data_IF_889218602715
#
_entry.id   IF_889218602715
#
_cell.length_a   1.000
_cell.length_b   1.000
_cell.length_c   1.000
_cell.angle_alpha   90.00
_cell.angle_beta   90.00
_cell.angle_gamma   90.00
#
_symmetry.space_group_name_H-M   'P 1'
#
loop_
_entity.id
_entity.type
_entity.pdbx_description
1 polymer ?
#
# COMPACT_ATOMS: atom_id res chain seq x y z
N UNK A 1 46.88 4.55 29.50
CA UNK A 1 45.48 4.76 30.31
C UNK A 1 44.56 4.76 28.74
N UNK A 2 44.12 3.15 28.58
CA UNK A 2 42.73 2.92 27.63
C UNK A 2 42.07 3.54 28.13
N UNK A 3 41.26 4.56 27.78
CA UNK A 3 39.84 5.36 27.30
C UNK A 3 39.04 3.90 26.65
N UNK A 4 38.62 3.12 27.15
CA UNK A 4 37.29 2.06 26.47
C UNK A 4 36.74 3.05 26.30
N UNK A 5 36.25 3.52 25.06
CA UNK A 5 34.55 3.94 24.52
C UNK A 5 33.79 3.15 24.63
N UNK A 6 32.97 3.22 25.80
CA UNK A 6 31.79 2.20 25.92
C UNK A 6 30.91 3.09 24.64
N UNK A 7 30.52 2.07 23.83
CA UNK A 7 30.15 2.05 22.48
C UNK A 7 28.78 2.67 23.23
N UNK A 8 27.85 3.37 22.93
CA UNK A 8 26.02 3.17 23.60
C UNK A 8 25.72 2.48 22.63
N UNK A 9 25.47 1.64 22.96
CA UNK A 9 24.50 0.49 22.26
C UNK A 9 23.41 1.16 22.10
N UNK A 10 22.75 1.17 20.99
CA UNK A 10 21.91 2.05 20.64
C UNK A 10 20.57 0.86 20.39
N UNK A 11 19.63 1.32 21.73
CA UNK A 11 18.29 0.38 22.06
C UNK A 11 17.54 0.34 21.02
N UNK A 12 17.29 -0.76 20.33
CA UNK A 12 16.22 -0.84 19.17
C UNK A 12 14.98 -0.50 19.75
N UNK A 13 14.53 0.45 19.84
CA UNK A 13 13.30 0.70 20.57
C UNK A 13 12.17 0.03 20.34
N UNK A 14 12.05 -0.62 18.87
CA UNK A 14 11.26 -1.81 18.83
C UNK A 14 11.10 -2.85 19.12
N UNK A 15 12.02 -3.49 19.50
CA UNK A 15 12.42 -5.16 20.55
C UNK A 15 12.42 -4.34 21.87
N UNK A 16 12.16 -3.29 21.97
CA UNK A 16 12.11 -2.88 23.61
C UNK A 16 10.98 -2.21 24.42
N UNK A 17 10.99 -1.71 25.57
CA UNK A 17 10.02 -0.79 25.73
C UNK A 17 8.42 -0.88 25.56
N UNK A 18 7.69 -0.15 25.84
CA UNK A 18 6.36 -0.51 25.51
C UNK A 18 5.50 -0.72 24.30
N UNK A 19 4.87 -1.96 24.20
CA UNK A 19 4.70 -2.19 23.16
C UNK A 19 3.72 -1.37 21.65
N UNK A 20 2.74 -0.74 23.00
CA UNK A 20 1.34 0.13 22.01
C UNK A 20 1.94 1.61 21.65
N UNK A 21 2.79 1.85 22.46
CA UNK A 21 3.80 3.37 22.31
C UNK A 21 4.39 3.00 21.15
N UNK A 22 5.40 2.24 21.01
CA UNK A 22 6.07 1.42 19.76
C UNK A 22 5.35 1.24 18.78
N UNK A 23 4.29 0.67 18.49
CA UNK A 23 2.97 0.78 17.53
C UNK A 23 2.85 1.97 17.02
N UNK A 24 2.16 2.85 18.01
CA UNK A 24 1.97 4.11 17.52
C UNK A 24 2.81 5.79 17.01
N UNK A 25 3.71 5.74 17.79
CA UNK A 25 4.87 6.20 17.20
C UNK A 25 5.17 5.93 15.95
N UNK A 26 5.52 4.27 15.51
CA UNK A 26 5.77 3.80 14.13
C UNK A 26 4.69 4.15 13.49
N UNK A 27 3.47 3.98 13.79
CA UNK A 27 2.24 3.84 13.03
C UNK A 27 1.76 5.32 12.24
N UNK A 28 1.41 6.23 13.37
CA UNK A 28 1.55 7.83 13.04
C UNK A 28 1.68 8.10 11.60
N UNK A 29 3.38 8.07 11.78
CA UNK A 29 3.96 8.66 10.00
C UNK A 29 3.95 8.04 8.76
N UNK A 30 3.19 7.02 9.30
CA UNK A 30 2.96 5.94 8.39
C UNK A 30 1.87 6.39 7.66
N UNK A 31 0.58 6.89 8.64
CA UNK A 31 -0.71 6.91 8.23
C UNK A 31 -0.80 8.80 7.54
N UNK A 32 0.16 9.61 7.73
CA UNK A 32 0.31 10.84 7.66
C UNK A 32 0.86 11.25 6.29
N UNK A 33 1.91 9.87 5.99
CA UNK A 33 2.49 9.61 4.56
C UNK A 33 1.68 9.41 3.84
N UNK A 34 0.84 8.07 4.15
CA UNK A 34 -0.03 7.62 3.53
C UNK A 34 -1.39 8.97 2.63
N UNK A 35 -1.67 9.84 3.84
CA UNK A 35 -2.38 10.78 3.33
C UNK A 35 -2.05 12.07 2.47
N UNK A 36 -0.30 12.25 2.99
CA UNK A 36 0.17 13.08 1.42
C UNK A 36 -0.03 12.76 0.15
N UNK A 37 0.36 11.17 0.42
CA UNK A 37 0.02 10.21 -0.96
C UNK A 37 -1.10 10.71 -1.66
N UNK A 38 -2.29 10.41 -0.59
CA UNK A 38 -3.67 10.74 -1.98
C UNK A 38 -3.62 12.28 -1.63
N UNK A 39 -3.31 12.84 -0.77
CA UNK A 39 -3.49 14.66 -1.19
C UNK A 39 -2.91 15.01 -2.78
N UNK A 40 -1.53 14.66 -3.28
CA UNK A 40 -1.20 14.75 -4.23
C UNK A 40 -1.40 14.39 -5.56
N UNK A 41 -1.93 12.80 -5.50
CA UNK A 41 -2.77 12.34 -6.35
C UNK A 41 -4.15 13.30 -6.91
N UNK A 42 -4.94 13.76 -5.35
CA UNK A 42 -6.20 14.55 -5.76
C UNK A 42 -6.06 15.71 -6.43
N UNK A 43 -4.48 16.51 -6.31
CA UNK A 43 -4.39 17.74 -6.50
C UNK A 43 -3.95 17.63 -8.03
N UNK A 44 -3.25 16.68 -8.05
CA UNK A 44 -3.16 16.03 -9.81
C UNK A 44 -4.03 15.96 -10.42
N UNK A 45 -5.03 15.27 -9.98
CA UNK A 45 -6.43 14.79 -10.84
C UNK A 45 -6.95 16.41 -11.14
N UNK A 46 -7.25 17.58 -9.62
CA UNK A 46 -8.09 18.69 -9.89
C UNK A 46 -7.70 19.76 -10.57
N UNK A 47 -5.83 19.55 -11.24
CA UNK A 47 -5.41 20.64 -11.55
C UNK A 47 -4.83 19.80 -13.06
N UNK A 48 -5.29 18.75 -13.62
CA UNK A 48 -5.44 18.33 -14.97
C UNK A 48 -7.03 18.36 -15.09
N UNK A 49 -7.74 18.34 -14.56
CA UNK A 49 -9.34 17.96 -14.56
C UNK A 49 -9.75 19.54 -14.69
N UNK A 50 -9.41 20.23 -13.95
CA UNK A 50 -9.75 21.82 -14.04
C UNK A 50 -9.00 22.41 -15.27
N UNK A 51 -7.97 22.43 -15.55
CA UNK A 51 -7.08 23.55 -16.37
C UNK A 51 -7.41 22.63 -18.48
N UNK A 52 -7.06 20.83 -18.40
CA UNK A 52 -6.91 20.57 -19.81
C UNK A 52 -8.23 19.65 -19.64
N UNK A 53 -9.32 19.64 -18.82
CA UNK A 53 -10.41 19.40 -19.08
C UNK A 53 -10.38 17.59 -19.11
N UNK A 54 -11.91 17.64 -19.16
CA UNK A 54 -12.68 15.96 -18.72
C UNK A 54 -11.27 14.44 -19.91
N UNK A 55 -11.08 14.92 -20.96
CA UNK A 55 -10.17 13.81 -21.58
C UNK A 55 -8.71 13.92 -20.87
N UNK A 56 -8.40 15.17 -20.70
CA UNK A 56 -7.25 14.99 -19.81
C UNK A 56 -7.37 13.87 -18.36
N UNK A 57 -8.19 14.83 -18.13
CA UNK A 57 -8.52 13.67 -16.43
C UNK A 57 -9.14 12.02 -16.55
N UNK A 58 -9.79 11.78 -17.76
CA UNK A 58 -10.01 10.27 -18.04
C UNK A 58 -8.54 9.78 -18.64
N UNK A 59 -7.42 10.45 -19.23
CA UNK A 59 -6.47 9.98 -19.58
C UNK A 59 -5.40 9.59 -18.35
N UNK A 60 -5.33 10.25 -17.49
CA UNK A 60 -4.66 10.32 -15.75
C UNK A 60 -5.38 9.62 -15.08
N UNK A 61 -6.35 9.92 -14.81
CA UNK A 61 -6.93 9.10 -13.51
C UNK A 61 -7.55 7.51 -14.43
N UNK A 62 -8.32 7.24 -15.36
CA UNK A 62 -9.22 6.45 -15.99
C UNK A 62 -8.31 5.02 -16.11
N UNK A 63 -8.58 4.89 -17.40
CA UNK A 63 -7.74 3.30 -17.81
C UNK A 63 -6.19 3.13 -17.39
N UNK A 64 -5.39 4.49 -17.52
CA UNK A 64 -4.42 4.59 -17.47
C UNK A 64 -3.63 4.70 -15.73
N UNK A 65 -4.65 5.07 -15.09
CA UNK A 65 -4.43 4.80 -13.72
C UNK A 65 -4.60 3.42 -12.89
N UNK A 66 -5.18 2.41 -13.56
CA UNK A 66 -5.56 1.67 -13.30
C UNK A 66 -4.37 0.68 -13.23
N UNK A 67 -4.00 0.42 -14.62
CA UNK A 67 -2.86 -0.09 -15.34
C UNK A 67 -1.46 0.41 -14.40
N UNK A 68 -1.12 1.22 -14.47
CA UNK A 68 -0.23 1.78 -13.32
C UNK A 68 -0.06 1.45 -12.06
N UNK A 69 -1.15 1.00 -11.57
CA UNK A 69 -1.62 0.69 -9.98
C UNK A 69 -1.45 -0.25 -9.83
N UNK A 70 -1.58 -1.46 -10.89
CA UNK A 70 -1.52 -2.89 -11.24
C UNK A 70 -0.07 -3.00 -11.06
N UNK A 71 0.91 -2.29 -11.88
CA UNK A 71 2.00 -2.77 -12.02
C UNK A 71 2.95 -1.95 -11.07
N UNK A 72 2.71 -1.28 -10.76
CA UNK A 72 3.44 -0.55 -9.53
C UNK A 72 2.83 -1.03 -8.16
N UNK A 73 1.74 -1.60 -8.27
CA UNK A 73 1.37 -2.20 -6.84
C UNK A 73 1.79 -3.17 -6.68
N UNK A 74 1.95 -4.23 -7.64
CA UNK A 74 2.70 -5.64 -7.83
C UNK A 74 4.41 -5.52 -7.14
N UNK A 75 5.13 -3.96 -7.15
CA UNK A 75 6.40 -4.33 -7.14
C UNK A 75 6.05 -3.22 -5.77
N UNK A 76 5.47 -3.06 -5.06
CA UNK A 76 5.05 -2.12 -4.14
C UNK A 76 4.97 -3.58 -2.86
N UNK A 77 4.19 -4.35 -3.68
CA UNK A 77 4.05 -5.75 -2.79
C UNK A 77 5.89 -6.71 -2.85
N UNK A 78 6.44 -6.59 -3.52
CA UNK A 78 7.60 -6.92 -3.88
C UNK A 78 9.01 -6.55 -2.89
N UNK A 79 8.74 -5.00 -2.69
CA UNK A 79 9.48 -4.48 -1.84
C UNK A 79 8.75 -4.64 -0.01
N UNK A 80 7.92 -4.76 -0.24
CA UNK A 80 7.49 -5.33 1.40
C UNK A 80 8.32 -7.03 1.94
N UNK A 81 8.51 -7.92 0.90
CA UNK A 81 9.13 -8.62 1.12
C UNK A 81 10.99 -8.15 1.94
N UNK A 82 11.55 -7.21 0.99
CA UNK A 82 12.83 -6.69 1.49
C UNK A 82 12.65 -5.66 2.76
N UNK A 83 11.46 -5.40 2.92
CA UNK A 83 10.90 -5.17 4.69
C UNK A 83 11.28 -5.34 5.73
N UNK A 84 10.36 -6.97 5.20
CA UNK A 84 10.55 -8.48 5.97
C UNK A 84 12.35 -8.52 6.54
N UNK A 85 12.76 -9.08 5.41
CA UNK A 85 13.82 -9.70 5.54
C UNK A 85 15.09 -8.50 7.12
N UNK A 86 14.95 -7.65 6.03
CA UNK A 86 15.39 -6.26 6.40
C UNK A 86 15.35 -6.56 8.09
N UNK A 87 13.97 -6.41 8.28
CA UNK A 87 13.59 -6.38 9.63
C UNK A 87 13.88 -7.33 10.69
N UNK A 88 13.77 -8.51 10.03
CA UNK A 88 14.02 -9.68 10.76
C UNK A 88 15.63 -10.02 11.31
N UNK A 89 16.76 -9.17 9.99
CA UNK A 89 17.69 -9.57 10.18
C UNK A 89 18.43 -7.82 11.21
N UNK A 90 17.76 -6.63 11.28
CA UNK A 90 17.98 -5.67 11.79
C UNK A 90 17.58 -6.36 13.12
N UNK A 91 16.49 -6.75 13.53
CA UNK A 91 15.93 -7.53 14.65
C UNK A 91 17.05 -8.69 15.81
N UNK A 92 17.61 -9.16 14.61
CA UNK A 92 18.36 -9.81 14.87
C UNK A 92 19.95 -10.15 15.33
N UNK A 93 20.28 -8.44 15.34
CA UNK A 93 21.12 -7.55 15.24
C UNK A 93 22.29 -8.46 14.28
N UNK A 94 22.05 -8.67 12.85
CA UNK A 94 23.09 -9.20 12.01
C UNK A 94 23.61 -8.67 11.42
N UNK A 95 24.79 -7.37 11.20
CA UNK A 95 24.98 -6.46 10.51
C UNK A 95 25.19 -7.28 8.95
N UNK A 96 25.98 -7.98 8.49
CA UNK A 96 26.93 -8.04 7.74
C UNK A 96 25.19 -8.71 6.62
N UNK A 97 24.16 -9.74 7.45
CA UNK A 97 23.01 -9.81 6.47
C UNK A 97 22.20 -8.83 6.53
N UNK A 98 22.19 -7.93 6.87
CA UNK A 98 21.46 -6.39 7.04
C UNK A 98 22.11 -5.45 5.88
N UNK A 99 23.18 -5.03 5.27
CA UNK A 99 24.14 -4.77 4.49
C UNK A 99 23.69 -5.46 3.35
N UNK A 100 23.94 -6.82 3.16
CA UNK A 100 23.29 -7.44 1.72
C UNK A 100 22.27 -7.68 1.29
N UNK A 101 21.34 -7.35 2.79
CA UNK A 101 19.59 -7.64 2.27
C UNK A 101 19.23 -6.06 1.87
N UNK A 102 20.14 -4.99 2.24
CA UNK A 102 19.76 -3.70 1.67
C UNK A 102 20.39 -3.20 0.57
N UNK A 103 22.13 -3.84 -0.10
CA UNK A 103 22.24 -3.59 -1.12
C UNK A 103 21.87 -4.36 -2.31
N UNK A 104 21.48 -5.44 -2.57
CA UNK A 104 20.41 -6.66 -2.91
C UNK A 104 19.20 -5.43 -3.49
N UNK A 105 18.41 -5.31 -2.04
CA UNK A 105 17.02 -4.54 -2.34
C UNK A 105 17.13 -3.56 -3.41
N UNK A 106 18.50 -2.50 -3.26
CA UNK A 106 18.61 -1.29 -4.07
C UNK A 106 18.68 -1.64 -5.33
N UNK A 107 20.00 -2.82 -5.60
CA UNK A 107 19.97 -3.39 -6.98
C UNK A 107 19.01 -4.25 -7.39
N UNK A 108 17.66 -4.98 -6.86
CA UNK A 108 16.80 -5.35 -7.19
C UNK A 108 15.63 -4.13 -7.73
N UNK A 109 15.74 -3.08 -7.27
CA UNK A 109 14.80 -1.83 -7.40
C UNK A 109 14.98 -1.04 -8.69
N UNK A 110 16.46 -1.32 -8.59
CA UNK A 110 17.04 -0.73 -10.22
C UNK A 110 16.92 -1.65 -11.53
N UNK A 111 17.26 -2.85 -11.38
CA UNK A 111 16.83 -3.50 -12.17
C UNK A 111 15.52 -3.62 -12.65
N UNK A 112 14.54 -3.96 -11.35
CA UNK A 112 12.78 -3.88 -11.52
C UNK A 112 12.70 -2.77 -12.52
N UNK A 113 13.05 -1.25 -11.71
CA UNK A 113 12.41 -0.07 -12.33
C UNK A 113 13.12 -0.17 -14.07
N UNK A 114 14.01 -0.93 -14.31
CA UNK A 114 14.81 -0.69 -16.00
C UNK A 114 13.77 -1.54 -16.95
N UNK A 115 13.32 -3.06 -16.17
CA UNK A 115 12.31 -3.60 -16.37
C UNK A 115 10.81 -3.07 -16.12
N UNK A 116 10.50 -2.39 -15.98
CA UNK A 116 9.42 -1.83 -15.74
C UNK A 116 8.98 -0.63 -17.35
N UNK A 117 10.28 -0.06 -16.61
CA UNK A 117 10.33 1.46 -18.08
C UNK A 117 10.41 1.01 -19.59
N UNK A 118 11.12 -0.36 -19.82
CA UNK A 118 11.51 -1.04 -21.02
C UNK A 118 9.85 -1.70 -21.65
N UNK A 119 8.95 -2.55 -20.81
CA UNK A 119 8.04 -3.04 -20.86
C UNK A 119 6.81 -2.11 -20.89
N UNK A 120 6.73 -1.26 -20.14
CA UNK A 120 5.81 -0.34 -19.73
C UNK A 120 5.70 0.56 -21.11
N UNK A 121 6.77 1.14 -21.63
CA UNK A 121 7.05 2.14 -22.87
C UNK A 121 6.49 1.30 -24.00
N UNK A 122 7.10 -0.05 -24.31
CA UNK A 122 6.67 -0.70 -25.23
C UNK A 122 5.43 -1.37 -25.41
N UNK A 123 5.13 -1.66 -24.46
CA UNK A 123 3.45 -2.28 -23.86
C UNK A 123 2.03 -0.96 -24.00
N UNK A 124 3.04 0.19 -23.73
CA UNK A 124 1.51 0.90 -23.73
C UNK A 124 0.08 1.10 -24.34
N UNK A 125 1.04 0.88 -26.06
CA UNK A 125 -0.05 1.21 -26.84
C UNK A 125 -0.89 -0.48 -26.80
N UNK A 126 -0.27 -1.55 -26.88
CA UNK A 126 -0.99 -2.71 -26.87
C UNK A 126 -2.64 -2.69 -25.03
N UNK A 127 -2.00 -2.13 -23.95
CA UNK A 127 -2.07 -1.85 -22.74
C UNK A 127 -3.78 -1.53 -22.63
N UNK A 128 -3.35 0.14 -23.25
CA UNK A 128 -4.68 0.53 -23.52
C UNK A 128 -5.23 0.27 -24.90
N UNK A 129 -5.13 -0.33 -25.73
CA UNK A 129 -6.18 -0.69 -26.85
C UNK A 129 -6.36 -2.35 -26.08
N UNK A 130 -6.25 -3.33 -25.29
CA UNK A 130 -6.97 -4.52 -24.92
C UNK A 130 -7.72 -3.85 -23.32
N UNK A 131 -7.46 -2.50 -22.50
CA UNK A 131 -8.67 -2.05 -22.25
C UNK A 131 -9.79 -0.94 -22.66
N UNK A 132 -9.78 -1.53 -24.08
CA UNK A 132 -10.76 -0.46 -24.83
C UNK A 132 -10.71 1.13 -24.67
N UNK A 133 -9.55 1.61 -24.56
CA UNK A 133 -9.71 3.18 -24.20
C UNK A 133 -10.50 4.07 -25.52
N UNK A 134 -11.07 4.56 -25.63
CA UNK A 134 -11.49 5.41 -26.23
C UNK A 134 -10.86 6.32 -26.90
N UNK A 135 -10.82 6.72 -28.18
CA UNK A 135 -10.22 6.76 -29.27
C UNK A 135 -9.44 8.65 -29.22
N UNK A 136 -10.41 9.78 -28.32
CA UNK A 136 -10.83 10.30 -28.01
C UNK A 136 -9.51 11.09 -27.13
N UNK A 137 -9.09 10.28 -25.69
CA UNK A 137 -8.79 9.72 -24.84
C UNK A 137 -7.03 9.17 -24.96
N UNK A 138 -7.04 7.66 -26.06
CA UNK A 138 -5.82 6.93 -25.87
C UNK A 138 -4.34 7.68 -26.66
N UNK A 139 -5.03 8.49 -27.28
CA UNK A 139 -3.35 9.64 -27.55
C UNK A 139 -2.83 10.30 -26.28
N UNK A 140 -3.72 10.79 -25.58
CA UNK A 140 -3.04 11.74 -24.16
C UNK A 140 -3.15 10.31 -23.29
N UNK A 141 -3.45 9.36 -23.18
CA UNK A 141 -2.83 8.23 -22.11
C UNK A 141 -1.62 7.85 -22.42
N UNK A 142 -1.05 7.54 -24.19
CA UNK A 142 -0.29 7.26 -24.14
C UNK A 142 1.13 7.71 -23.69
N UNK A 143 0.54 9.36 -24.19
CA UNK A 143 1.83 9.96 -24.04
C UNK A 143 2.13 10.44 -22.60
N UNK A 144 1.22 9.85 -21.25
CA UNK A 144 1.02 9.93 -19.91
C UNK A 144 1.95 8.60 -19.36
N UNK A 145 1.24 7.56 -20.35
CA UNK A 145 1.74 6.47 -19.65
C UNK A 145 3.44 6.36 -20.10
N UNK A 146 3.83 6.27 -21.40
CA UNK A 146 5.11 6.53 -21.67
C UNK A 146 5.95 7.32 -20.77
N UNK A 147 5.98 8.89 -20.39
CA UNK A 147 6.96 9.70 -19.77
C UNK A 147 6.64 9.11 -17.89
N UNK A 148 5.03 8.41 -17.78
CA UNK A 148 5.21 7.74 -16.51
C UNK A 148 6.25 6.76 -16.22
N UNK A 149 6.46 5.76 -17.09
CA UNK A 149 7.39 4.70 -16.93
C UNK A 149 8.61 5.01 -17.24
N UNK A 150 9.14 6.55 -17.95
CA UNK A 150 10.66 6.69 -17.73
C UNK A 150 10.65 7.26 -16.24
N UNK A 151 9.63 7.70 -15.32
CA UNK A 151 10.26 7.59 -13.81
C UNK A 151 10.18 6.39 -13.14
N UNK A 152 9.85 5.28 -13.41
CA UNK A 152 9.51 4.06 -12.24
C UNK A 152 10.20 3.86 -12.19
N UNK A 153 11.68 4.25 -12.35
CA UNK A 153 13.02 3.73 -11.65
C UNK A 153 13.17 4.77 -9.77
N UNK A 154 12.92 5.80 -10.20
CA UNK A 154 12.38 6.59 -9.51
C UNK A 154 11.45 6.42 -8.37
N UNK A 155 10.53 5.89 -8.65
CA UNK A 155 9.57 5.11 -7.77
C UNK A 155 9.58 4.12 -7.07
N UNK A 156 10.31 3.28 -7.81
CA UNK A 156 10.80 2.07 -7.35
C UNK A 156 11.94 2.02 -6.36
N UNK A 157 12.81 2.59 -5.88
CA UNK A 157 13.81 3.15 -5.03
C UNK A 157 13.52 3.95 -4.28
N UNK A 158 12.36 4.97 -4.66
CA UNK A 158 11.61 5.56 -3.11
C UNK A 158 10.60 4.56 -2.42
N UNK A 159 10.13 3.33 -2.93
CA UNK A 159 9.62 2.90 -2.18
C UNK A 159 10.49 1.27 -1.46
N UNK A 160 10.93 1.00 -2.49
CA UNK A 160 12.09 -0.11 -1.49
C UNK A 160 12.80 0.82 -0.46
N UNK A 161 13.87 1.79 -0.74
CA UNK A 161 14.38 2.59 0.34
C UNK A 161 13.69 2.84 1.88
N UNK A 162 12.53 3.82 1.22
CA UNK A 162 11.52 4.01 2.17
C UNK A 162 11.10 2.29 3.32
N UNK A 163 11.21 1.57 2.21
CA UNK A 163 10.81 -0.10 3.06
C UNK A 163 11.57 -0.01 4.24
N UNK A 164 13.29 -0.22 3.23
CA UNK A 164 14.25 -0.33 4.41
C UNK A 164 14.33 0.79 5.56
N UNK A 165 14.08 1.80 5.65
CA UNK A 165 14.02 2.62 6.45
C UNK A 165 12.63 2.46 7.43
N UNK A 166 11.68 2.05 6.80
CA UNK A 166 10.50 1.16 7.73
C UNK A 166 11.02 0.12 8.54
N UNK A 167 11.38 -1.09 7.74
CA UNK A 167 12.15 -2.00 8.74
C UNK A 167 13.29 -2.10 9.75
N UNK A 168 13.70 -0.76 9.82
CA UNK A 168 15.17 -0.08 10.69
C UNK A 168 14.16 0.39 11.83
N UNK A 169 12.89 0.73 11.58
CA UNK A 169 11.90 1.23 12.59
C UNK A 169 11.69 2.85 12.56
N UNK A 170 12.48 3.48 11.25
CA UNK A 170 12.20 5.20 10.65
C UNK A 170 11.12 5.24 10.24
N UNK A 171 10.22 6.00 10.46
CA UNK A 171 8.52 5.63 9.39
C UNK A 171 8.67 7.17 9.81
N UNK A 172 9.48 8.74 10.04
CA UNK A 172 9.64 9.72 9.91
C UNK A 172 10.14 10.48 8.97
N UNK A 173 11.26 9.81 8.54
CA UNK A 173 11.84 10.26 7.08
C UNK A 173 11.34 10.02 6.20
N UNK A 174 10.61 8.44 6.01
CA UNK A 174 9.67 8.74 4.85
C UNK A 174 8.45 9.74 4.87
N UNK A 175 8.44 9.79 5.65
CA UNK A 175 6.85 10.75 5.97
C UNK A 175 7.25 12.03 5.66
N UNK A 176 8.75 12.73 5.77
CA UNK A 176 9.62 13.84 5.46
C UNK A 176 9.39 13.91 3.44
N UNK A 177 9.82 12.85 3.02
CA UNK A 177 10.05 12.94 1.99
C UNK A 177 9.23 12.96 1.03
N UNK A 178 7.60 12.40 1.52
CA UNK A 178 6.72 12.42 1.41
C UNK A 178 5.95 13.81 1.05
N UNK A 179 6.02 14.58 2.08
CA UNK A 179 5.61 15.84 2.43
C UNK A 179 6.26 16.82 0.92
N UNK A 180 7.70 16.52 1.00
CA UNK A 180 8.41 16.68 -0.19
C UNK A 180 8.07 16.59 -1.19
N UNK A 181 8.11 15.49 -2.12
CA UNK A 181 7.25 15.12 -3.04
C UNK A 181 6.27 16.00 -3.49
N UNK A 182 5.02 15.85 -2.33
CA UNK A 182 4.10 16.19 -2.61
C UNK A 182 3.79 17.79 -2.67
N UNK A 183 4.58 18.54 -2.31
CA UNK A 183 4.75 19.96 -2.41
C UNK A 183 5.17 19.97 -3.62
N UNK A 184 6.78 19.48 -3.93
CA UNK A 184 7.28 19.35 -5.33
C UNK A 184 6.42 19.38 -6.42
N UNK A 185 5.73 18.00 -6.47
CA UNK A 185 4.27 17.60 -7.61
C UNK A 185 3.69 19.01 -7.69
N UNK A 186 3.01 19.38 -6.59
CA UNK A 186 2.12 20.85 -7.13
C UNK A 186 2.69 21.86 -7.50
N UNK A 187 3.58 22.13 -6.88
CA UNK A 187 4.60 23.40 -7.33
C UNK A 187 4.72 23.24 -9.18
N UNK A 188 5.19 21.91 -9.54
CA UNK A 188 5.85 21.59 -11.01
C UNK A 188 4.13 21.34 -11.40
N UNK A 189 3.07 21.00 -11.36
CA UNK A 189 1.97 20.91 -11.78
C UNK A 189 1.60 22.09 -12.49
N UNK A 190 1.79 23.14 -11.43
CA UNK A 190 1.13 24.57 -11.81
C UNK A 190 2.17 25.25 -12.62
N UNK A 191 3.29 24.74 -12.64
CA UNK A 191 4.44 25.08 -13.67
C UNK A 191 4.27 24.59 -15.10
N UNK A 192 4.18 23.32 -15.36
CA UNK A 192 4.53 22.43 -16.51
C UNK A 192 2.66 22.42 -16.94
N UNK A 193 1.40 22.34 -16.51
CA UNK A 193 0.37 22.48 -16.82
C UNK A 193 0.07 23.75 -16.84
N UNK A 194 0.00 24.83 -15.64
CA UNK A 194 -0.60 26.00 -15.88
C UNK A 194 0.07 27.05 -16.79
N UNK A 195 1.66 26.99 -16.32
CA UNK A 195 2.75 28.01 -16.69
C UNK A 195 3.21 28.08 -18.04
N UNK A 196 3.86 26.46 -18.50
CA UNK A 196 4.06 26.13 -19.79
C UNK A 196 3.11 25.60 -20.56
N UNK A 197 2.35 25.14 -19.90
CA UNK A 197 1.13 24.65 -21.07
C UNK A 197 1.19 23.11 -21.83
N UNK A 198 2.26 22.60 -21.26
CA UNK A 198 2.92 21.25 -21.77
C UNK A 198 1.24 20.12 -21.74
N UNK A 199 0.51 20.84 -21.35
CA UNK A 199 -0.94 19.63 -20.88
C UNK A 199 -0.56 18.27 -20.38
N UNK A 200 -1.07 17.39 -20.63
CA UNK A 200 -0.96 15.52 -20.19
C UNK A 200 0.56 15.38 -19.81
N UNK A 201 1.30 15.62 -20.86
CA UNK A 201 2.86 15.55 -20.60
C UNK A 201 3.70 16.61 -19.27
N UNK A 202 3.27 17.54 -19.24
CA UNK A 202 3.25 18.18 -17.69
C UNK A 202 3.26 17.70 -16.59
N UNK A 203 2.05 17.26 -16.55
CA UNK A 203 1.58 16.21 -15.98
C UNK A 203 2.67 15.10 -15.04
N UNK A 204 2.11 14.32 -16.28
CA UNK A 204 3.23 13.56 -16.28
C UNK A 204 5.05 13.63 -15.62
N UNK A 205 5.36 14.36 -16.36
CA UNK A 205 7.04 15.07 -15.94
C UNK A 205 6.76 15.39 -14.21
N UNK A 206 5.82 16.36 -13.44
CA UNK A 206 5.70 16.79 -12.49
C UNK A 206 5.75 15.53 -11.73
N UNK A 207 5.05 14.58 -11.70
CA UNK A 207 4.89 13.56 -11.13
C UNK A 207 6.43 12.82 -11.20
N UNK A 208 7.01 12.57 -12.01
CA UNK A 208 8.58 11.88 -12.36
C UNK A 208 9.53 12.51 -11.69
N UNK A 209 9.27 13.97 -11.81
CA UNK A 209 10.73 14.90 -11.08
C UNK A 209 10.15 14.41 -9.33
N UNK A 210 9.19 14.86 -8.79
CA UNK A 210 9.19 14.58 -7.68
C UNK A 210 9.01 13.70 -7.24
N UNK A 211 8.69 12.81 -7.73
CA UNK A 211 9.93 10.77 -7.38
C UNK A 211 10.70 10.61 -7.56
N UNK A 212 11.55 11.42 -8.31
CA UNK A 212 12.78 11.15 -8.77
C UNK A 212 13.81 11.90 -7.38
N UNK A 213 13.14 13.11 -6.53
CA UNK A 213 13.47 14.28 -5.83
C UNK A 213 13.23 12.73 -4.65
N UNK A 214 12.19 12.54 -4.30
CA UNK A 214 12.08 11.79 -3.07
C UNK A 214 12.90 10.24 -3.26
N UNK A 215 13.15 9.92 -4.12
CA UNK A 215 14.12 8.64 -4.17
C UNK A 215 15.64 8.99 -4.06
N UNK A 216 15.93 10.25 -4.29
CA UNK A 216 17.34 11.33 -3.78
C UNK A 216 17.69 11.24 -2.66
N UNK A 217 16.29 11.57 -1.68
CA UNK A 217 16.31 12.49 -0.67
C UNK A 217 16.50 10.69 0.24
N UNK A 218 15.96 10.01 -0.25
CA UNK A 218 16.03 8.27 0.42
C UNK A 218 17.52 8.01 0.02
N UNK A 219 17.69 7.74 -0.71
CA UNK A 219 19.25 7.14 -0.99
C UNK A 219 20.22 8.21 -0.14
N UNK A 220 20.07 9.72 -0.69
CA UNK A 220 20.95 10.23 0.70
C UNK A 220 21.18 9.99 1.76
N UNK A 221 19.85 9.70 2.82
CA UNK A 221 19.70 9.50 3.98
C UNK A 221 20.30 7.90 4.13
N UNK A 222 20.47 6.85 3.49
CA UNK A 222 20.73 5.29 3.45
C UNK A 222 22.02 5.70 3.15
N UNK A 223 22.69 6.40 2.36
CA UNK A 223 24.37 6.50 2.50
C UNK A 223 24.77 7.10 3.79
N UNK A 224 24.12 8.34 3.92
CA UNK A 224 24.92 9.17 5.01
C UNK A 224 24.60 8.67 6.44
N UNK A 225 24.10 7.95 6.61
CA UNK A 225 23.50 6.77 8.00
C UNK A 225 24.76 6.19 8.20
N UNK A 226 25.18 6.29 9.88
CA UNK A 226 26.43 5.50 10.63
C UNK A 226 25.94 4.03 11.06
N UNK A 227 24.34 3.75 10.35
CA UNK A 227 24.00 2.29 11.59
C UNK A 227 24.44 1.12 10.70
N UNK A 228 24.39 -0.04 11.16
CA UNK A 228 24.29 -1.10 10.44
C UNK A 228 23.49 -1.03 8.78
N UNK A 229 22.67 -0.41 8.81
CA UNK A 229 21.96 -0.14 7.02
C UNK A 229 22.47 0.23 6.08
N UNK A 230 23.78 0.89 6.30
CA UNK A 230 24.43 2.28 5.36
C UNK A 230 24.58 1.74 3.83
N UNK A 231 24.00 2.30 3.05
CA UNK A 231 24.38 2.27 1.69
C UNK A 231 25.62 2.60 1.20
N UNK A 232 26.35 1.78 0.93
CA UNK A 232 27.63 1.76 -0.25
C UNK A 232 26.93 1.63 -1.73
N UNK A 233 27.55 2.77 -2.31
CA UNK A 233 26.96 2.56 -4.01
C UNK A 233 28.23 1.98 -4.40
N UNK A 234 29.30 1.64 -4.11
CA UNK A 234 29.81 0.36 -4.58
C UNK A 234 30.21 -0.50 -4.15
N UNK A 235 28.89 -0.78 -3.37
CA UNK A 235 28.43 -2.43 -3.22
C UNK A 235 27.63 -2.71 -3.11
N UNK A 236 26.84 -2.03 -4.07
CA UNK A 236 25.33 -2.36 -5.18
C UNK A 236 25.69 -3.97 -5.87
N UNK A 237 25.22 -4.77 -4.87
CA UNK A 237 25.18 -5.89 -5.89
C UNK A 237 23.81 -7.13 -5.49
N UNK A 238 24.11 -8.01 -6.36
CA UNK A 238 22.38 -9.16 -6.36
C UNK A 238 23.10 -9.95 -5.20
N UNK A 239 22.90 -10.17 -4.09
CA UNK A 239 23.25 -11.96 -2.97
C UNK A 239 21.88 -12.57 -3.81
N UNK A 240 22.08 -13.70 -4.17
CA UNK A 240 20.87 -14.57 -4.80
C UNK A 240 20.54 -15.27 -3.42
N UNK A 241 20.71 -15.10 -2.43
CA UNK A 241 20.11 -16.26 -1.31
C UNK A 241 19.38 -14.86 -0.68
N UNK A 242 20.07 -13.59 -0.73
CA UNK A 242 18.92 -12.30 -0.08
C UNK A 242 17.55 -12.39 -1.03
N UNK A 243 18.31 -12.36 -2.53
CA UNK A 243 17.02 -11.97 -3.46
C UNK A 243 15.77 -13.10 -3.52
N UNK A 244 16.45 -14.19 -3.47
CA UNK A 244 15.45 -15.56 -3.21
C UNK A 244 14.29 -15.13 -2.00
N UNK A 245 14.86 -14.83 -1.19
CA UNK A 245 14.10 -14.56 0.36
C UNK A 245 13.81 -13.29 0.41
N UNK A 246 13.66 -12.24 -0.03
CA UNK A 246 13.27 -10.92 -0.80
C UNK A 246 11.74 -11.32 -1.50
N UNK A 247 11.89 -12.20 -2.71
CA UNK A 247 11.10 -12.83 -3.71
C UNK A 247 10.10 -13.76 -3.02
N UNK A 248 10.79 -14.51 -2.61
CA UNK A 248 9.77 -15.38 -1.33
C UNK A 248 8.46 -15.08 -1.04
N UNK A 249 8.91 -13.94 -0.34
CA UNK A 249 7.93 -13.17 0.87
C UNK A 249 6.97 -12.06 0.35
N UNK A 250 7.67 -11.39 -0.77
CA UNK A 250 7.32 -10.36 -1.83
C UNK A 250 6.78 -10.49 -3.08
N UNK A 251 7.13 -11.53 -3.57
CA UNK A 251 6.26 -11.92 -4.76
C UNK A 251 4.70 -12.35 -4.28
N UNK A 252 3.98 -12.78 -3.16
CA UNK A 252 2.77 -13.36 -2.95
C UNK A 252 2.50 -12.01 -2.54
N UNK A 253 3.25 -11.43 -2.06
CA UNK A 253 2.09 -9.84 -1.60
C UNK A 253 2.23 -9.05 -2.76
N UNK A 254 2.89 -9.01 -3.73
CA UNK A 254 2.50 -8.45 -5.38
C UNK A 254 1.22 -9.02 -5.87
N UNK A 255 1.84 -10.44 -5.62
CA UNK A 255 0.37 -11.21 -6.34
C UNK A 255 -1.17 -10.70 -5.88
N UNK A 256 -1.34 -10.87 -4.22
CA UNK A 256 -2.04 -10.23 -3.57
C UNK A 256 -2.37 -9.00 -4.12
N UNK A 257 -1.44 -7.91 -4.50
CA UNK A 257 -2.09 -6.30 -4.58
C UNK A 257 -3.14 -6.76 -6.21
N UNK A 258 -2.44 -7.29 -6.82
CA UNK A 258 -2.95 -7.62 -8.09
C UNK A 258 -4.79 -8.30 -8.10
N UNK A 259 -4.69 -9.29 -7.22
CA UNK A 259 -5.55 -9.90 -7.07
C UNK A 259 -6.77 -8.60 -6.43
N UNK A 260 -6.57 -8.35 -5.62
CA UNK A 260 -6.81 -6.93 -5.28
C UNK A 260 -7.49 -5.93 -6.38
N UNK A 261 -6.52 -5.63 -7.12
CA UNK A 261 -7.17 -4.69 -8.07
C UNK A 261 -7.98 -5.25 -9.23
N UNK A 262 -7.51 -6.66 -9.79
CA UNK A 262 -8.38 -7.52 -10.69
C UNK A 262 -9.70 -7.28 -9.69
N UNK A 263 -10.20 -7.96 -8.71
CA UNK A 263 -11.15 -8.07 -7.55
C UNK A 263 -12.58 -6.66 -7.56
N UNK A 264 -11.41 -5.71 -7.49
CA UNK A 264 -12.02 -4.31 -7.38
C UNK A 264 -12.51 -3.93 -9.28
N UNK A 265 -11.92 -4.17 -9.76
CA UNK A 265 -12.31 -3.76 -11.88
C UNK A 265 -13.53 -4.82 -11.75
N UNK A 266 -14.03 -6.07 -11.38
CA UNK A 266 -15.25 -6.48 -11.40
C UNK A 266 -15.86 -6.15 -10.77
N UNK A 267 -16.00 -5.90 -9.63
CA UNK A 267 -16.93 -4.77 -8.66
C UNK A 267 -17.77 -3.38 -9.48
N UNK A 268 -16.85 -2.91 -9.73
CA UNK A 268 -16.79 -1.63 -10.58
C UNK A 268 -17.34 -1.77 -11.91
N UNK A 269 -17.19 -2.84 -12.20
CA UNK A 269 -17.85 -3.04 -13.95
C UNK A 269 -19.69 -3.65 -13.41
N UNK A 270 -19.74 -4.39 -12.39
CA UNK A 270 -21.22 -4.97 -11.75
C UNK A 270 -21.57 -3.30 -11.48
N UNK A 271 -21.05 -2.37 -10.63
CA UNK A 271 -21.82 -1.43 -10.40
C UNK A 271 -22.08 -0.54 -11.94
N UNK A 272 -21.02 -0.48 -12.78
CA UNK A 272 -21.67 0.07 -13.91
C UNK A 272 -22.69 0.13 -14.37
N UNK A 273 -23.23 -1.62 -14.45
CA UNK A 273 -24.44 -2.09 -15.20
C UNK A 273 -25.74 -1.40 -13.70
N UNK A 274 -25.39 -0.91 -12.75
CA UNK A 274 -27.19 -0.58 -12.00
C UNK A 274 -27.15 1.19 -12.47
N UNK A 275 -26.69 1.66 -12.87
CA UNK A 275 -27.05 3.08 -13.68
C UNK A 275 -26.41 4.44 -12.91
N UNK A 276 -26.30 5.44 -13.51
CA UNK A 276 -25.30 6.15 -13.05
C UNK A 276 -25.63 7.09 -12.24
N UNK A 277 -26.93 6.99 -11.53
CA UNK A 277 -26.53 7.71 -9.87
C UNK A 277 -25.79 6.61 -8.84
N UNK A 278 -26.22 5.53 -8.77
CA UNK A 278 -25.33 4.28 -8.34
C UNK A 278 -24.00 4.48 -8.59
N UNK A 279 -23.34 4.53 -9.96
CA UNK A 279 -21.88 4.63 -10.28
C UNK A 279 -21.34 5.76 -9.19
N UNK A 280 -22.33 7.19 -9.53
CA UNK A 280 -21.83 8.66 -8.63
C UNK A 280 -21.79 8.22 -6.75
N UNK A 281 -22.65 7.69 -7.06
CA UNK A 281 -22.60 7.57 -5.32
C UNK A 281 -21.82 6.42 -4.93
N UNK A 282 -21.12 5.19 -5.79
CA UNK A 282 -19.75 4.20 -5.35
C UNK A 282 -18.78 5.04 -5.28
N UNK A 283 -18.47 5.47 -6.61
CA UNK A 283 -17.46 6.95 -6.61
C UNK A 283 -17.50 7.86 -5.41
N UNK A 284 -18.50 8.42 -4.31
CA UNK A 284 -18.26 9.54 -3.94
C UNK A 284 -18.27 8.57 -2.54
N UNK A 285 -18.75 7.76 -2.08
CA UNK A 285 -18.44 6.78 -1.03
C UNK A 285 -17.24 6.74 -0.71
N UNK A 286 -16.44 5.88 -1.80
CA UNK A 286 -15.35 5.80 -2.02
C UNK A 286 -14.63 6.58 -1.79
N UNK A 287 -14.20 7.49 -1.74
CA UNK A 287 -13.40 8.96 -1.56
C UNK A 287 -13.80 8.86 0.49
N UNK A 288 -14.89 8.96 1.03
CA UNK A 288 -15.10 8.83 2.62
C UNK A 288 -14.33 7.15 3.08
N UNK A 289 -14.60 5.93 2.24
CA UNK A 289 -13.96 4.74 2.36
C UNK A 289 -12.62 4.94 2.76
N UNK A 290 -11.99 5.77 1.54
CA UNK A 290 -10.42 5.67 2.01
C UNK A 290 -9.65 5.89 2.71
N UNK A 291 -10.49 6.40 3.56
CA UNK A 291 -9.93 7.16 5.10
C UNK A 291 -9.66 6.03 5.81
N UNK A 292 -10.87 5.03 5.89
CA UNK A 292 -10.35 3.73 6.71
C UNK A 292 -9.12 2.54 5.99
N UNK A 293 -9.39 2.89 4.75
CA UNK A 293 -8.06 1.94 4.12
C UNK A 293 -6.82 2.13 4.14
N UNK A 294 -6.24 4.01 4.36
CA UNK A 294 -5.51 4.54 5.08
C UNK A 294 -4.98 4.18 6.24
N UNK A 295 -5.93 3.84 7.31
CA UNK A 295 -5.88 3.82 8.58
C UNK A 295 -5.02 2.46 8.90
N UNK A 296 -5.82 1.41 8.29
CA UNK A 296 -5.96 -0.24 8.73
C UNK A 296 -4.88 -0.26 7.66
N UNK A 297 -4.16 0.15 6.52
CA UNK A 297 -3.37 -0.64 5.87
C UNK A 297 -1.40 0.25 6.64
N UNK A 298 -1.78 1.19 7.06
CA UNK A 298 -0.96 1.93 7.66
C UNK A 298 -0.34 1.02 8.98
N UNK A 299 -1.33 0.55 10.12
CA UNK A 299 -1.70 -0.26 10.88
C UNK A 299 -0.84 -1.41 10.85
N UNK A 300 -1.24 -2.23 9.35
CA UNK A 300 -0.72 -3.29 8.96
C UNK A 300 0.76 -3.81 8.65
N UNK A 301 1.25 -2.41 8.17
CA UNK A 301 3.05 -2.49 7.73
C UNK A 301 3.63 -2.22 9.40
N UNK A 302 3.17 -1.04 10.36
CA UNK A 302 3.48 -1.38 11.80
C UNK A 302 3.03 -2.42 12.26
N UNK A 303 2.62 -3.29 12.22
CA UNK A 303 2.48 -4.57 12.65
C UNK A 303 3.16 -5.42 12.28
N UNK A 304 3.45 -6.06 10.57
CA UNK A 304 4.47 -6.57 10.03
C UNK A 304 5.10 -6.03 10.56
N UNK A 305 6.55 -4.41 10.39
CA UNK A 305 7.95 -4.64 10.76
C UNK A 305 7.94 -5.24 12.59
N UNK A 306 7.13 -4.54 13.29
CA UNK A 306 7.52 -4.64 14.86
C UNK A 306 7.16 -6.15 14.73
N UNK A 307 6.95 -7.20 14.46
CA UNK A 307 6.72 -8.79 14.69
C UNK A 307 7.70 -9.68 13.36
N UNK A 308 8.32 -8.44 12.66
CA UNK A 308 9.69 -9.01 11.65
C UNK A 308 11.02 -8.54 12.81
N UNK A 309 10.75 -7.46 13.39
CA UNK A 309 12.14 -7.30 14.29
C UNK A 309 12.08 -8.23 15.26
N UNK A 310 10.72 -8.13 15.98
CA UNK A 310 10.83 -9.38 17.09
C UNK A 310 11.07 -10.72 16.97
N UNK A 311 10.54 -10.90 15.88
CA UNK A 311 10.73 -12.22 15.35
C UNK A 311 11.98 -12.51 15.15
N UNK A 312 13.21 -11.69 14.91
CA UNK A 312 14.49 -11.80 14.62
C UNK A 312 15.39 -12.07 15.53
N UNK A 313 14.83 -11.26 17.05
CA UNK A 313 14.92 -11.34 18.29
C UNK A 313 15.29 -12.11 19.01
N UNK A 314 14.54 -13.30 18.17
CA UNK A 314 13.89 -14.36 19.06
C UNK A 314 12.77 -14.03 20.15
N UNK A 315 12.10 -12.77 20.07
CA UNK A 315 11.56 -12.38 21.45
C UNK A 315 9.75 -13.02 21.10
N UNK A 316 9.46 -14.11 21.04
CA UNK A 316 8.30 -14.52 20.56
C UNK A 316 6.77 -13.81 21.41
N UNK A 317 7.34 -14.11 22.87
CA UNK A 317 6.35 -13.46 23.84
C UNK A 317 5.96 -12.29 23.29
N UNK A 318 7.29 -11.60 22.94
CA UNK A 318 6.54 -10.32 22.45
C UNK A 318 5.89 -10.01 21.24
N UNK A 319 6.10 -11.06 20.36
CA UNK A 319 5.45 -11.04 19.08
C UNK A 319 3.93 -11.32 19.45
N UNK A 320 3.64 -12.36 20.00
CA UNK A 320 2.34 -12.59 20.19
C UNK A 320 1.89 -11.47 20.69
N UNK A 321 2.71 -10.45 22.11
CA UNK A 321 1.60 -9.79 22.96
C UNK A 321 1.97 -8.40 21.43
N UNK A 322 2.38 -7.96 20.68
CA UNK A 322 2.35 -7.66 19.64
C UNK A 322 1.49 -7.23 18.58
N UNK A 323 0.68 -8.42 18.33
CA UNK A 323 0.19 -9.32 17.52
C UNK A 323 -1.23 -8.50 18.48
N UNK A 324 -1.67 -9.02 19.59
CA UNK A 324 -2.74 -8.48 20.04
C UNK A 324 -2.81 -7.35 20.35
N UNK A 325 -1.83 -6.41 20.75
CA UNK A 325 -1.80 -5.12 20.71
C UNK A 325 -2.23 -4.31 19.77
N UNK A 326 -1.91 -4.87 18.62
CA UNK A 326 -2.07 -4.62 17.07
C UNK A 326 -3.73 -4.58 16.73
N UNK A 327 -4.03 -5.64 17.24
CA UNK A 327 -5.19 -6.33 17.36
C UNK A 327 -6.70 -4.73 17.92
N UNK A 328 -6.22 -4.96 19.12
CA UNK A 328 -6.88 -3.91 20.07
C UNK A 328 -7.01 -2.63 19.31
N UNK A 329 -5.67 -1.84 19.12
CA UNK A 329 -5.67 -0.96 18.52
C UNK A 329 -6.51 -0.41 17.13
N UNK A 330 -6.50 -1.73 16.47
CA UNK A 330 -7.28 -1.49 15.12
C UNK A 330 -8.50 -1.13 15.45
N UNK A 331 -8.70 -2.44 16.44
CA UNK A 331 -10.57 -2.71 16.99
C UNK A 331 -10.98 -1.08 17.13
N UNK A 332 -9.93 -0.47 18.45
CA UNK A 332 -10.37 1.44 19.47
C UNK A 332 -10.84 1.76 17.41
N UNK A 333 -9.56 1.98 17.04
CA UNK A 333 -9.34 2.98 15.64
C UNK A 333 -10.28 2.85 14.77
N UNK A 334 -10.59 1.46 14.45
CA UNK A 334 -11.65 1.56 13.57
C UNK A 334 -13.44 1.29 14.25
N UNK A 335 -13.74 1.68 15.43
CA UNK A 335 -14.65 1.80 16.25
C UNK A 335 -14.44 3.31 16.37
N UNK A 336 -13.89 4.17 16.64
CA UNK A 336 -13.81 5.70 16.33
C UNK A 336 -13.70 6.34 14.87
N UNK A 337 -13.70 5.45 14.07
CA UNK A 337 -13.72 5.45 12.65
C UNK A 337 -15.05 5.24 11.88
N UNK A 338 -15.33 4.51 12.64
CA UNK A 338 -17.08 4.42 12.78
C UNK A 338 -17.94 5.10 13.18
N UNK A 339 -17.86 5.79 14.68
CA UNK A 339 -18.75 6.72 14.78
C UNK A 339 -18.58 7.77 14.38
N UNK A 340 -17.35 8.06 13.60
CA UNK A 340 -16.99 9.47 12.68
C UNK A 340 -17.59 9.26 11.78
N UNK A 341 -17.25 8.42 10.92
CA UNK A 341 -18.58 8.43 9.67
C UNK A 341 -20.08 8.28 10.02
N UNK A 342 -20.38 7.35 11.11
CA UNK A 342 -21.56 7.58 11.53
C UNK A 342 -22.38 8.99 11.73
N UNK A 343 -21.78 9.99 12.27
CA UNK A 343 -22.13 11.11 12.52
C UNK A 343 -21.56 12.21 11.04
N UNK A 344 -20.63 11.92 11.04
CA UNK A 344 -20.23 12.95 9.99
C UNK A 344 -19.68 12.83 8.61
N UNK A 345 -20.22 11.28 8.05
CA UNK A 345 -20.04 10.81 6.78
C UNK A 345 -21.24 11.69 5.29
N UNK A 346 -22.44 11.79 6.02
CA UNK A 346 -23.06 12.58 5.57
C UNK A 346 -22.23 13.91 4.77
N UNK A 347 -22.18 14.84 5.76
CA UNK A 347 -21.51 15.95 5.50
C UNK A 347 -20.06 15.79 4.71
N UNK A 348 -19.45 14.81 5.14
CA UNK A 348 -18.10 14.49 3.81
C UNK A 348 -18.41 14.29 2.67
N UNK A 349 -19.77 13.66 2.24
CA UNK A 349 -20.07 13.18 1.22
C UNK A 349 -20.79 14.37 0.63
N UNK A 350 -21.39 15.24 0.98
CA UNK A 350 -21.81 16.84 0.63
C UNK A 350 -20.76 17.41 -0.27
N UNK A 351 -19.16 17.24 0.18
CA UNK A 351 -18.39 17.83 -0.15
C UNK A 351 -17.98 17.21 -1.20
N UNK A 352 -18.45 16.00 -1.86
CA UNK A 352 -18.08 15.42 -3.12
C UNK A 352 -19.18 15.58 -4.18
N UNK A 353 -20.70 15.79 -3.80
CA UNK A 353 -21.57 16.09 -4.79
C UNK A 353 -22.64 16.87 -4.15
N UNK A 354 -23.56 17.55 -4.91
CA UNK A 354 -24.74 18.27 -4.38
C UNK A 354 -26.47 17.38 -4.93
N UNK A 355 -25.87 16.43 -5.60
CA UNK A 355 -26.98 15.93 -5.91
C UNK A 355 -27.35 14.77 -4.74
N UNK A 356 -28.96 15.12 -4.77
CA UNK A 356 -30.19 14.56 -3.58
C UNK A 356 -30.29 13.11 -3.68
N UNK A 357 -30.37 12.48 -4.66
CA UNK A 357 -30.50 11.49 -4.80
C UNK A 357 -29.01 10.54 -4.69
N UNK A 358 -27.83 10.86 -5.15
CA UNK A 358 -26.73 10.53 -4.79
C UNK A 358 -26.64 10.57 -3.24
N UNK A 359 -27.18 11.58 -2.55
CA UNK A 359 -26.31 11.32 -1.45
C UNK A 359 -27.53 10.89 -0.28
N UNK A 360 -28.58 10.65 -1.29
CA UNK A 360 -29.49 9.43 -0.04
C UNK A 360 -28.91 7.85 -0.31
N UNK A 361 -28.19 7.42 -1.55
CA UNK A 361 -27.77 6.20 -1.71
C UNK A 361 -26.12 6.11 -1.13
N UNK A 362 -25.80 7.17 -0.98
CA UNK A 362 -24.28 7.21 -0.34
C UNK A 362 -24.55 7.36 0.86
N UNK A 363 -25.84 7.78 1.68
CA UNK A 363 -26.28 7.52 3.28
C UNK A 363 -26.44 6.13 3.31
N UNK A 364 -27.42 5.45 2.61
CA UNK A 364 -27.61 3.96 2.25
C UNK A 364 -26.46 2.89 2.69
N UNK A 365 -25.25 3.63 1.80
CA UNK A 365 -24.02 3.06 1.92
C UNK A 365 -23.26 2.81 3.50
N UNK A 366 -23.37 3.82 3.55
CA UNK A 366 -22.29 4.36 4.80
C UNK A 366 -22.69 3.51 5.63
N UNK A 367 -24.11 3.43 6.07
CA UNK A 367 -24.69 2.74 7.39
C UNK A 367 -25.17 1.38 7.27
N UNK A 368 -24.77 0.62 5.81
CA UNK A 368 -24.81 -0.86 5.54
C UNK A 368 -23.47 -1.10 5.72
N UNK A 369 -22.23 -0.41 5.21
CA UNK A 369 -20.95 -0.49 5.24
C UNK A 369 -20.26 -0.17 6.11
N UNK A 370 -20.13 0.91 6.73
CA UNK A 370 -19.03 1.55 7.98
C UNK A 370 -18.84 0.19 9.00
N UNK A 371 -20.04 -0.11 9.80
CA UNK A 371 -20.54 -0.89 10.67
C UNK A 371 -19.65 -2.26 10.60
N UNK A 372 -19.52 -2.78 9.15
CA UNK A 372 -18.63 -3.96 8.55
C UNK A 372 -17.53 -4.08 8.77
N UNK A 373 -16.90 -2.97 8.67
CA UNK A 373 -15.39 -2.54 8.96
C UNK A 373 -14.40 -3.16 10.00
N UNK A 374 -15.33 -3.82 11.35
CA UNK A 374 -15.10 -4.89 12.15
C UNK A 374 -14.53 -5.97 12.31
N UNK A 375 -14.60 -6.63 10.50
CA UNK A 375 -14.78 -8.25 9.91
C UNK A 375 -13.62 -7.64 9.28
N UNK A 376 -12.85 -6.93 8.74
CA UNK A 376 -11.86 -6.88 7.86
C UNK A 376 -10.41 -6.91 9.12
N UNK A 377 -10.56 -6.02 10.10
CA UNK A 377 -9.40 -5.88 10.87
C UNK A 377 -8.43 -7.02 10.98
N UNK A 378 -8.76 -8.00 11.21
CA UNK A 378 -8.07 -9.49 11.46
C UNK A 378 -7.49 -9.80 10.23
N UNK A 379 -7.92 -9.74 9.18
CA UNK A 379 -7.35 -10.09 7.60
C UNK A 379 -6.20 -8.78 7.58
N UNK A 380 -6.25 -8.04 7.86
CA UNK A 380 -4.72 -7.12 7.89
C UNK A 380 -3.82 -7.04 8.76
N UNK A 381 -4.70 -7.29 10.27
CA UNK A 381 -3.01 -7.93 11.31
C UNK A 381 -2.48 -8.62 10.82
N UNK A 382 -3.07 -9.73 10.59
CA UNK A 382 -3.16 -11.58 10.99
C UNK A 382 -2.21 -11.28 9.77
N UNK A 383 -2.53 -10.94 8.54
CA UNK A 383 -1.56 -11.11 7.21
C UNK A 383 -0.03 -10.62 7.47
N UNK A 384 -0.60 -8.97 7.98
CA UNK A 384 0.67 -8.46 8.49
C UNK A 384 1.73 -9.36 9.16
N UNK A 385 1.10 -9.74 10.45
CA UNK A 385 1.66 -10.72 11.26
C UNK A 385 2.86 -11.68 10.83
N UNK A 386 1.69 -12.41 10.30
CA UNK A 386 2.38 -13.70 9.03
C UNK A 386 3.14 -13.54 8.12
N UNK A 387 3.10 -12.03 7.30
CA UNK A 387 4.25 -11.62 6.87
C UNK A 387 5.60 -11.72 7.42
N UNK A 388 5.40 -10.86 8.55
CA UNK A 388 6.36 -10.45 9.42
C UNK A 388 7.23 -11.45 9.74
N UNK A 389 6.78 -12.84 9.97
CA UNK A 389 7.45 -14.11 10.70
C UNK A 389 8.13 -14.64 9.09
N UNK A 390 7.72 -13.90 7.75
CA UNK A 390 7.96 -14.91 6.67
C UNK A 390 6.97 -15.43 5.74
N UNK A 391 6.09 -15.91 6.38
CA UNK A 391 4.86 -16.99 5.73
C UNK A 391 4.34 -15.69 5.26
N UNK A 392 4.05 -15.58 4.09
CA UNK A 392 3.67 -14.53 3.26
C UNK A 392 2.84 -15.69 1.89
N UNK A 393 2.33 -16.79 1.54
CA UNK A 393 2.33 -17.54 0.74
C UNK A 393 0.71 -18.15 0.84
N UNK A 394 0.72 -18.84 2.48
CA UNK A 394 -0.74 -18.86 2.82
C UNK A 394 -1.76 -17.78 3.11
N UNK A 395 -1.01 -16.89 3.45
CA UNK A 395 -1.99 -15.45 3.35
C UNK A 395 -2.47 -15.42 2.32
N UNK A 396 -1.55 -14.80 1.18
CA UNK A 396 -2.24 -14.71 -0.32
C UNK A 396 -3.26 -15.74 -0.70
N UNK A 397 -3.06 -17.04 -0.10
CA UNK A 397 -4.22 -17.84 -0.43
C UNK A 397 -6.03 -17.59 -0.15
N UNK A 398 -5.34 -17.16 1.13
CA UNK A 398 -6.86 -17.12 2.17
C UNK A 398 -7.84 -16.13 1.33
N UNK A 399 -6.37 -14.77 0.95
CA UNK A 399 -7.13 -13.43 0.72
C UNK A 399 -7.34 -14.15 -1.03
N UNK A 400 -6.68 -14.29 -1.43
CA UNK A 400 -6.91 -14.66 -2.60
C UNK A 400 -8.13 -15.11 -3.16
N UNK A 401 -8.29 -16.58 -1.96
CA UNK A 401 -10.21 -17.41 -2.32
C UNK A 401 -11.45 -16.47 -1.45
N UNK A 402 -10.39 -16.10 0.08
CA UNK A 402 -11.82 -15.54 0.59
C UNK A 402 -11.89 -14.40 0.18
N UNK A 403 -11.19 -13.60 -0.14
CA UNK A 403 -11.83 -12.15 -0.62
C UNK A 403 -11.75 -12.44 -1.94
N UNK A 404 -11.37 -12.52 -3.12
CA UNK A 404 -11.14 -12.11 -4.68
C UNK A 404 -12.32 -13.40 -5.32
N UNK A 405 -11.93 -14.73 -4.52
CA UNK A 405 -13.02 -15.67 -5.42
C UNK A 405 -14.50 -15.42 -4.59
N UNK A 406 -14.64 -14.97 -3.82
CA UNK A 406 -16.12 -14.95 -2.82
C UNK A 406 -16.63 -14.05 -3.56
N UNK A 407 -16.11 -12.34 -3.81
CA UNK A 407 -16.98 -11.73 -4.67
C UNK A 407 -16.50 -11.83 -5.70
N UNK A 408 -15.62 -12.23 -6.65
CA UNK A 408 -16.00 -13.09 -8.29
C UNK A 408 -17.25 -13.92 -8.01
N UNK A 409 -17.62 -14.67 -7.78
CA UNK A 409 -18.65 -15.77 -7.55
C UNK A 409 -19.26 -15.02 -6.67
N UNK A 410 -19.85 -13.92 -6.03
CA UNK A 410 -21.09 -13.17 -5.62
C UNK A 410 -21.08 -12.50 -6.82
N UNK A 411 -20.50 -11.71 -7.83
CA UNK A 411 -20.91 -10.66 -8.97
C UNK A 411 -21.32 -11.68 -9.59
N UNK A 412 -20.86 -13.17 -10.03
CA UNK A 412 -21.65 -13.56 -11.52
C UNK A 412 -22.93 -14.45 -11.30
N UNK A 413 -22.67 -14.81 -10.05
CA UNK A 413 -23.88 -15.63 -9.81
C UNK A 413 -24.98 -15.48 -9.02
N UNK A 414 -24.57 -14.27 -8.36
CA UNK A 414 -25.37 -13.83 -6.86
C UNK A 414 -26.07 -12.40 -7.36
N UNK A 415 -25.25 -11.28 -7.80
CA UNK A 415 -25.78 -10.52 -7.72
C UNK A 415 -26.86 -10.23 -9.04
N UNK A 416 -26.51 -11.10 -10.21
CA UNK A 416 -27.69 -10.69 -11.40
C UNK A 416 -29.14 -11.28 -10.95
N UNK A 417 -29.44 -11.84 -9.33
CA UNK A 417 -30.86 -11.75 -9.11
C UNK A 417 -31.26 -10.77 -8.31
N UNK A 418 -30.47 -9.79 -7.81
CA UNK A 418 -30.69 -8.66 -6.97
C UNK A 418 -30.68 -7.49 -7.30
N UNK A 419 -30.32 -7.28 -8.19
CA UNK A 419 -30.00 -6.12 -9.26
C UNK A 419 -29.89 -4.58 -8.52
N UNK A 420 -29.28 -4.85 -7.46
CA UNK A 420 -28.89 -3.44 -6.43
C UNK A 420 -27.69 -3.14 -6.18
N UNK A 421 -27.59 -2.19 -5.61
CA UNK A 421 -26.21 -1.45 -5.28
C UNK A 421 -25.81 -2.14 -3.33
N UNK A 422 -26.95 -2.09 -3.18
CA UNK A 422 -26.87 -2.63 -1.29
C UNK A 422 -26.39 -4.49 -1.62
N UNK A 423 -26.68 -5.06 -3.20
CA UNK A 423 -26.51 -6.61 -3.19
C UNK A 423 -24.87 -6.67 -3.64
N UNK A 424 -24.35 -5.76 -4.45
CA UNK A 424 -23.48 -5.12 -4.89
C UNK A 424 -22.35 -5.14 -3.75
N UNK A 425 -22.66 -4.39 -3.39
CA UNK A 425 -21.82 -4.20 -1.40
C UNK A 425 -22.01 -5.01 -0.83
N UNK A 426 -22.96 -5.98 -0.68
CA UNK A 426 -22.80 -7.00 0.33
C UNK A 426 -21.53 -8.00 0.16
N UNK A 427 -21.36 -8.14 -0.67
CA UNK A 427 -19.80 -8.67 -1.25
C UNK A 427 -18.72 -8.50 -0.41
N UNK A 428 -19.01 -7.40 0.37
CA UNK A 428 -17.50 -7.14 1.09
C UNK A 428 -17.78 -7.27 2.93
N UNK A 429 -18.58 -7.21 3.40
CA UNK A 429 -18.89 -8.11 4.38
C UNK A 429 -18.81 -9.95 4.47
N UNK A 430 -19.66 -10.31 3.70
CA UNK A 430 -19.63 -11.60 3.15
C UNK A 430 -18.32 -12.18 3.20
N UNK A 431 -17.20 -11.90 2.39
CA UNK A 431 -15.93 -12.09 1.86
C UNK A 431 -14.78 -11.63 3.11
N UNK A 432 -15.55 -10.19 3.81
CA UNK A 432 -14.13 -10.47 4.70
C UNK A 432 -14.79 -11.07 5.78
N UNK A 433 -16.16 -11.78 6.23
CA UNK A 433 -15.88 -12.98 7.64
C UNK A 433 -15.48 -13.86 6.75
N UNK A 434 -15.76 -14.59 6.07
CA UNK A 434 -15.33 -16.16 5.57
C UNK A 434 -13.52 -16.12 5.91
N UNK A 435 -12.73 -14.76 5.35
CA UNK A 435 -11.71 -14.28 5.13
C UNK A 435 -11.05 -14.26 6.61
N UNK A 436 -11.68 -13.87 7.47
CA UNK A 436 -11.19 -13.30 9.07
C UNK A 436 -11.38 -14.61 9.64
N UNK A 437 -12.31 -15.54 9.36
CA UNK A 437 -12.56 -17.32 9.97
C UNK A 437 -11.36 -18.10 9.68
N UNK A 438 -11.25 -17.89 8.02
CA UNK A 438 -9.98 -18.53 7.67
C UNK A 438 -8.63 -18.47 8.18
N UNK A 439 -8.37 -16.49 8.56
CA UNK A 439 -6.79 -16.40 9.49
C UNK A 439 -6.94 -17.00 10.76
N UNK A 440 -8.19 -16.84 11.20
CA UNK A 440 -7.86 -17.23 12.84
C UNK A 440 -7.63 -19.04 12.85
N UNK A 441 -8.60 -19.39 11.87
CA UNK A 441 -8.38 -21.12 11.64
C UNK A 441 -6.86 -21.05 11.21
N UNK A 442 -6.50 -20.14 10.86
CA UNK A 442 -4.96 -20.46 9.99
C UNK A 442 -3.69 -20.05 11.15
N UNK A 443 -3.89 -19.24 12.00
CA UNK A 443 -3.15 -18.41 12.96
C UNK A 443 -3.08 -19.30 13.99
N UNK A 444 -4.40 -19.72 14.47
CA UNK A 444 -3.86 -20.73 16.04
C UNK A 444 -3.26 -22.14 15.15
N UNK A 445 -4.18 -22.77 14.65
CA UNK A 445 -3.96 -24.31 14.61
C UNK A 445 -2.41 -24.52 13.63
N UNK A 446 -2.03 -23.72 12.19
CA UNK A 446 -1.10 -24.36 11.65
C UNK A 446 0.08 -22.94 11.58
N UNK A 447 -0.64 -22.02 11.27
CA UNK A 447 0.79 -21.06 11.62
C UNK A 447 2.50 -21.15 12.15
N UNK A 448 3.36 -20.90 12.56
CA UNK A 448 4.90 -20.55 12.90
C UNK A 448 4.36 -19.84 14.05
N UNK A 449 3.21 -18.90 14.36
CA UNK A 449 2.51 -18.17 15.94
C UNK A 449 2.39 -19.03 15.95
N UNK A 450 1.99 -20.61 15.90
CA UNK A 450 0.87 -21.32 17.00
C UNK A 450 1.41 -21.42 18.13
N UNK A 451 0.80 -21.45 19.37
CA UNK A 451 1.41 -21.83 20.89
C UNK A 451 1.30 -23.16 20.46
N UNK A 452 0.41 -23.76 19.77
CA UNK A 452 0.37 -25.45 19.78
C UNK A 452 1.74 -26.36 18.76
N UNK A 453 2.75 -25.23 18.24
CA UNK A 453 3.84 -25.99 17.76
C UNK A 453 5.37 -25.90 18.92
N UNK A 454 4.73 -24.88 19.78
CA UNK A 454 5.70 -24.83 20.93
C UNK A 454 5.44 -25.84 21.75
N UNK A 455 4.53 -26.64 22.09
CA UNK A 455 4.14 -27.87 22.83
C UNK A 455 4.38 -29.47 22.27
N UNK A 456 5.03 -29.14 20.58
CA UNK A 456 5.92 -30.69 20.08
C UNK A 456 7.03 -30.90 19.61
N UNK A 457 7.86 -29.37 20.16
CA UNK A 457 9.18 -29.11 20.60
C UNK A 457 9.75 -29.31 21.70
N UNK A 458 9.07 -29.39 22.56
CA UNK A 458 9.33 -30.33 23.42
C UNK A 458 9.29 -31.95 23.78
#
# INVERSE_FOLDING_TARGET
MNKEKKEVVKVNQITEGVIWQQILIFFLPILFGTFFQQLYNTADAMIVGHFLGKQALAAVGGTTGTLINLLVGFFVGLSSGATVVISQHYGANKEDKVQWAVHTSIAFSILGGIVLTVVGIGCSRWMLDLMNTPDDVVNHALIYMRVYFLGTIGNLIYNMGSGILRAVGDSKRPLLYLIICCMTNIALDFLFVVGLQMGVMGAALATILSQIISAVLVMGSLMRTRDIYRLHLRKISIDWIMLKRIIRIGFPAGVQSILYSVSNVIIQSAVNSLGTNNVAAWAAYGKVDGLFWMMINALGIAATTFVGQNYGAKKMDRVHRGVRTSMIMAFLMTGLMVVFMWFIGDTLISLFTTDTAVREICHGLIHFLVPTFFTYISIEILSGALRGVGDAWIPMFITGIGICGVRIVWMTAVLPHFHSLKGAAFCYPLSWVITTIAYFIYYLFFSQLSKRKKLRSI
#
